data_IF_788609090505
#
_entry.id   IF_788609090505
#
_cell.length_a   1.000
_cell.length_b   1.000
_cell.length_c   1.000
_cell.angle_alpha   90.00
_cell.angle_beta   90.00
_cell.angle_gamma   90.00
#
_symmetry.space_group_name_H-M   'P 1'
#
loop_
_entity.id
_entity.type
_entity.pdbx_description
1 polymer ?
#
# COMPACT_ATOMS: atom_id res chain seq x y z
N UNK A 1 -1.66 -2.20 11.30
CA UNK A 1 -1.24 -3.05 9.78
C UNK A 1 0.13 -1.74 9.62
N UNK A 2 -0.74 -1.22 9.02
CA UNK A 2 0.43 0.73 8.64
C UNK A 2 1.71 0.68 9.55
N UNK A 3 1.78 0.08 10.65
CA UNK A 3 2.99 0.31 11.19
C UNK A 3 3.99 -0.49 10.59
N UNK A 4 3.57 -2.27 10.29
CA UNK A 4 4.73 -3.00 9.93
C UNK A 4 5.38 -2.82 8.42
N UNK A 5 4.35 -1.68 7.77
CA UNK A 5 5.31 -1.45 6.34
C UNK A 5 5.86 -0.14 6.37
N UNK A 6 5.99 0.75 7.37
CA UNK A 6 6.68 1.60 7.96
C UNK A 6 7.80 1.21 7.66
N UNK A 7 9.07 0.37 8.41
CA UNK A 7 10.13 -0.59 8.20
C UNK A 7 10.91 -1.11 7.05
N UNK A 8 9.85 -1.48 6.01
CA UNK A 8 9.91 -1.68 4.55
C UNK A 8 9.64 -0.59 3.69
N UNK A 9 9.13 0.20 3.86
CA UNK A 9 9.23 1.35 3.19
C UNK A 9 10.40 2.01 3.24
N UNK A 10 10.63 2.55 5.05
CA UNK A 10 12.20 2.85 4.85
C UNK A 10 13.27 2.14 4.55
N UNK A 11 13.42 1.15 4.12
CA UNK A 11 14.19 0.36 4.08
C UNK A 11 14.83 0.75 2.28
N UNK A 12 13.70 0.43 1.39
CA UNK A 12 13.79 1.08 0.12
C UNK A 12 13.79 2.45 -0.24
N UNK A 13 13.38 3.34 0.49
CA UNK A 13 13.87 4.77 0.66
C UNK A 13 15.49 4.93 0.97
N UNK A 14 15.63 4.44 1.99
CA UNK A 14 17.61 4.53 1.87
C UNK A 14 18.21 4.01 1.19
N UNK A 15 17.62 2.63 0.34
CA UNK A 15 18.36 2.58 -0.82
C UNK A 15 18.25 3.34 -2.15
N UNK A 16 17.20 3.74 -2.31
CA UNK A 16 16.68 4.51 -3.36
C UNK A 16 17.50 5.71 -3.11
N UNK A 17 17.67 6.47 -2.17
CA UNK A 17 18.02 8.16 -2.13
C UNK A 17 19.89 7.90 -1.60
N UNK A 18 20.16 6.43 -1.46
CA UNK A 18 21.56 6.16 -1.58
C UNK A 18 21.87 6.34 -2.87
N UNK A 19 21.09 5.82 -4.19
CA UNK A 19 21.23 5.10 -5.14
C UNK A 19 21.43 6.83 -6.23
N UNK A 20 20.84 7.83 -5.50
CA UNK A 20 20.41 9.13 -6.06
C UNK A 20 20.72 10.28 -5.22
N UNK A 21 22.23 9.84 -4.67
CA UNK A 21 22.77 11.42 -3.88
C UNK A 21 23.00 11.93 -4.68
N UNK A 22 22.65 13.32 -4.04
CA UNK A 22 22.89 14.63 -4.17
C UNK A 22 21.77 15.06 -5.75
N UNK A 23 20.69 14.10 -6.18
CA UNK A 23 20.02 14.15 -7.22
C UNK A 23 18.59 14.57 -6.28
N UNK A 24 17.53 15.42 -6.90
CA UNK A 24 16.00 15.38 -6.51
C UNK A 24 15.51 14.26 -6.70
N UNK A 25 14.51 13.90 -5.70
CA UNK A 25 13.37 12.27 -5.75
C UNK A 25 12.25 13.27 -5.01
N UNK A 26 11.54 13.09 -6.25
CA UNK A 26 10.24 13.02 -6.60
C UNK A 26 9.40 12.28 -5.96
N UNK A 27 8.86 11.69 -4.76
CA UNK A 27 8.24 10.46 -4.43
C UNK A 27 6.60 10.54 -4.30
N UNK A 28 5.96 10.02 -5.68
CA UNK A 28 4.49 10.12 -5.68
C UNK A 28 3.79 9.19 -4.50
N UNK A 29 2.50 9.78 -3.63
CA UNK A 29 2.39 9.06 -2.52
C UNK A 29 1.00 7.80 -3.37
N UNK A 30 1.08 6.40 -2.19
CA UNK A 30 0.19 5.49 -2.05
C UNK A 30 -0.96 6.13 -3.74
N UNK A 31 -1.15 5.77 -4.65
CA UNK A 31 -1.92 5.78 -6.22
C UNK A 31 -2.94 4.93 -6.20
N UNK A 32 -2.45 3.55 -6.27
CA UNK A 32 -4.10 2.66 -6.73
C UNK A 32 -4.81 2.31 -6.09
N UNK A 33 -6.03 2.14 -6.37
CA UNK A 33 -7.43 1.87 -5.46
C UNK A 33 -6.58 0.55 -4.60
N UNK A 34 -7.45 0.26 -3.59
CA UNK A 34 -7.07 -0.91 -2.69
C UNK A 34 -7.30 -2.18 -3.35
N UNK A 35 -8.66 -2.82 -4.12
CA UNK A 35 -8.49 -3.38 -4.64
C UNK A 35 -7.83 -4.56 -5.96
N UNK A 36 -6.57 -3.87 -5.82
CA UNK A 36 -5.08 -4.02 -6.58
C UNK A 36 -4.87 -4.84 -6.11
N UNK A 37 -4.87 -4.57 -4.78
CA UNK A 37 -3.88 -5.91 -3.38
C UNK A 37 -4.73 -6.92 -3.05
N UNK A 38 -6.06 -7.29 -3.63
CA UNK A 38 -6.45 -8.05 -3.01
C UNK A 38 -7.09 -8.93 -4.36
N UNK A 39 -7.36 -10.68 -3.74
CA UNK A 39 -7.25 -11.59 -4.63
C UNK A 39 -8.54 -11.21 -5.50
N UNK A 40 -8.24 -11.82 -7.02
CA UNK A 40 -9.39 -11.45 -8.01
C UNK A 40 -11.24 -12.14 -7.51
N UNK A 41 -11.53 -11.33 -7.62
CA UNK A 41 -13.39 -11.51 -7.06
C UNK A 41 -14.02 -12.67 -7.78
N UNK A 42 -13.51 -13.73 -8.60
CA UNK A 42 -13.96 -14.48 -9.43
C UNK A 42 -13.39 -16.00 -8.62
N UNK A 43 -12.12 -15.87 -9.03
CA UNK A 43 -11.88 -17.22 -8.29
C UNK A 43 -11.81 -17.13 -6.79
N UNK A 44 -11.86 -16.19 -6.46
CA UNK A 44 -12.46 -16.16 -5.01
C UNK A 44 -13.73 -16.22 -4.05
N UNK A 45 -14.56 -15.71 -5.48
CA UNK A 45 -16.37 -16.43 -5.06
C UNK A 45 -16.16 -18.01 -5.23
N UNK A 46 -15.20 -18.63 -6.54
CA UNK A 46 -15.24 -19.94 -6.54
C UNK A 46 -14.83 -21.06 -5.94
N UNK A 47 -13.81 -20.24 -4.95
CA UNK A 47 -12.81 -21.10 -3.87
C UNK A 47 -13.79 -20.99 -2.66
N UNK A 48 -14.37 -20.10 -2.62
CA UNK A 48 -15.36 -19.85 -1.31
C UNK A 48 -16.78 -21.14 -1.73
N UNK A 49 -17.36 -20.64 -2.72
CA UNK A 49 -18.28 -22.01 -3.13
C UNK A 49 -17.85 -23.33 -3.07
N UNK A 50 -17.03 -23.61 -4.01
CA UNK A 50 -16.32 -24.79 -3.51
C UNK A 50 -15.92 -24.98 -1.96
N UNK A 51 -15.65 -24.63 -1.43
CA UNK A 51 -15.28 -24.83 0.19
C UNK A 51 -16.52 -24.90 1.13
N UNK A 52 -17.51 -23.92 0.67
CA UNK A 52 -19.17 -24.33 1.41
C UNK A 52 -19.84 -25.63 0.97
N UNK A 53 -19.54 -26.25 -0.39
CA UNK A 53 -20.00 -27.31 -1.06
C UNK A 53 -19.42 -28.49 -0.29
N UNK A 54 -18.17 -28.43 0.35
CA UNK A 54 -17.66 -29.63 0.44
C UNK A 54 -18.03 -29.39 2.61
N UNK A 55 -18.13 -28.24 2.76
CA UNK A 55 -18.20 -28.21 4.43
C UNK A 55 -16.81 -27.73 5.37
N UNK A 56 -16.16 -27.15 4.48
CA UNK A 56 -14.75 -26.69 4.69
C UNK A 56 -14.41 -24.85 4.56
N UNK A 57 -15.57 -24.90 4.61
CA UNK A 57 -15.42 -23.30 4.28
C UNK A 57 -14.95 -22.42 5.26
N UNK A 58 -13.59 -21.91 5.01
CA UNK A 58 -12.56 -20.89 6.04
C UNK A 58 -13.28 -18.95 5.97
N UNK A 59 -13.31 -19.29 7.25
CA UNK A 59 -14.01 -17.81 7.81
C UNK A 59 -13.24 -16.54 7.12
N UNK A 60 -11.51 -17.17 7.52
CA UNK A 60 -10.78 -16.23 6.55
C UNK A 60 -11.14 -15.53 4.72
N UNK A 61 -11.44 -16.86 4.56
CA UNK A 61 -12.00 -16.68 2.85
C UNK A 61 -13.19 -15.94 3.16
N UNK A 62 -14.41 -16.28 3.53
CA UNK A 62 -15.29 -15.60 4.11
C UNK A 62 -15.24 -13.99 4.33
N UNK A 63 -14.51 -13.29 5.12
CA UNK A 63 -13.73 -12.18 5.16
C UNK A 63 -13.16 -11.46 4.18
N UNK A 64 -12.57 -12.41 3.51
CA UNK A 64 -11.72 -11.16 2.48
C UNK A 64 -12.68 -11.15 1.41
N UNK A 65 -13.89 -11.95 0.73
CA UNK A 65 -14.20 -12.17 -0.30
C UNK A 65 -15.12 -11.06 0.36
N UNK A 66 -15.80 -10.88 1.71
CA UNK A 66 -16.69 -9.54 2.15
C UNK A 66 -15.87 -8.48 1.36
N UNK A 67 -14.49 -8.00 1.67
CA UNK A 67 -13.85 -7.18 1.66
C UNK A 67 -13.24 -7.00 -0.19
N UNK A 68 -13.36 -7.62 -0.59
CA UNK A 68 -13.21 -7.52 -1.79
C UNK A 68 -14.34 -6.67 -2.52
N UNK A 69 -15.89 -7.39 -2.14
CA UNK A 69 -16.53 -6.52 -2.36
C UNK A 69 -16.76 -5.75 -2.42
N UNK A 70 -16.62 -4.98 -1.12
CA UNK A 70 -16.51 -3.64 -0.59
C UNK A 70 -16.07 -2.88 -0.84
N UNK A 71 -14.76 -3.15 -1.27
CA UNK A 71 -13.53 -2.47 -2.81
C UNK A 71 -13.66 -2.16 -3.78
N UNK A 72 -14.58 -3.50 -4.48
CA UNK A 72 -14.85 -3.53 -5.84
C UNK A 72 -15.70 -2.05 -6.47
N UNK A 73 -15.12 -1.62 -7.26
CA UNK A 73 -15.62 -0.27 -7.95
C UNK A 73 -15.77 -0.52 -9.77
N UNK A 74 -16.77 -0.49 -10.10
CA UNK A 74 -17.19 -0.57 -11.75
C UNK A 74 -15.93 0.29 -12.35
N UNK A 75 -15.53 1.58 -11.83
CA UNK A 75 -14.98 2.11 -12.76
C UNK A 75 -13.49 2.59 -12.00
N UNK A 76 -12.43 1.61 -11.80
CA UNK A 76 -11.51 1.86 -10.58
C UNK A 76 -10.48 3.23 -11.00
N UNK A 77 -10.34 3.74 -12.14
CA UNK A 77 -9.62 4.63 -12.63
C UNK A 77 -10.42 5.95 -12.36
N UNK A 78 -11.98 5.91 -11.90
CA UNK A 78 -12.77 6.84 -11.09
C UNK A 78 -13.01 6.57 -9.83
N UNK A 79 -12.73 6.06 -9.51
CA UNK A 79 -12.50 5.50 -7.94
C UNK A 79 -11.94 6.24 -6.38
N UNK A 80 -11.93 5.03 -5.69
CA UNK A 80 -11.02 5.70 -4.18
C UNK A 80 -9.91 4.96 -4.60
N UNK A 81 -9.33 6.25 -4.94
CA UNK A 81 -8.01 6.32 -5.23
C UNK A 81 -7.06 7.73 -5.08
N UNK A 82 -5.58 7.68 -5.12
CA UNK A 82 -5.03 8.80 -4.73
C UNK A 82 -5.34 9.66 -3.18
N UNK A 83 -5.12 10.83 -3.45
CA UNK A 83 -5.69 11.67 -2.73
C UNK A 83 -6.96 11.22 -1.92
N UNK A 84 -8.01 10.98 -2.62
CA UNK A 84 -8.93 10.19 -1.76
C UNK A 84 -9.00 9.25 -0.96
N UNK A 85 -8.22 8.29 -1.28
CA UNK A 85 -7.75 7.21 -0.52
C UNK A 85 -7.25 7.64 0.79
N UNK A 86 -6.10 8.50 0.84
CA UNK A 86 -5.59 9.30 2.21
C UNK A 86 -6.59 9.86 3.08
N UNK A 87 -7.47 10.45 2.19
CA UNK A 87 -8.65 10.90 2.87
C UNK A 87 -9.48 9.63 3.71
N UNK A 88 -10.02 8.86 2.98
CA UNK A 88 -10.32 7.66 3.71
C UNK A 88 -9.95 7.18 4.68
N UNK A 89 -8.39 6.46 4.77
CA UNK A 89 -7.80 5.60 5.54
C UNK A 89 -6.76 6.81 6.00
N UNK A 90 -7.25 6.92 7.33
CA UNK A 90 -6.43 7.81 8.25
C UNK A 90 -5.15 7.04 8.41
N UNK A 91 -3.72 7.99 8.40
CA UNK A 91 -2.16 7.44 8.75
C UNK A 91 -1.51 6.77 7.13
N UNK A 92 -2.02 6.45 6.20
CA UNK A 92 -1.88 5.72 5.34
C UNK A 92 -0.72 7.09 4.62
N UNK A 93 -1.12 8.24 4.31
CA UNK A 93 -0.32 8.94 3.90
C UNK A 93 0.95 9.53 4.82
N UNK A 94 0.29 9.65 6.10
CA UNK A 94 1.23 10.14 7.55
C UNK A 94 2.38 8.73 7.35
N UNK A 95 2.11 7.89 7.18
CA UNK A 95 3.26 6.58 7.41
C UNK A 95 4.30 6.66 6.29
N UNK A 96 3.61 7.37 5.08
CA UNK A 96 4.49 7.02 3.87
C UNK A 96 5.32 8.16 4.24
N UNK A 97 5.00 9.54 4.57
CA UNK A 97 5.77 10.70 4.56
C UNK A 97 7.11 10.19 5.62
N UNK A 98 5.91 9.79 6.92
CA UNK A 98 7.36 9.09 7.91
C UNK A 98 8.59 8.57 7.35
N UNK A 99 8.44 7.51 6.49
CA UNK A 99 8.98 6.47 6.51
C UNK A 99 10.10 7.50 5.07
N UNK A 100 9.55 7.87 4.32
CA UNK A 100 10.77 8.97 3.78
C UNK A 100 11.12 9.89 4.16
N UNK A 101 10.73 10.65 5.42
CA UNK A 101 11.41 11.80 6.17
C UNK A 101 12.52 10.72 6.75
N UNK A 102 12.25 9.31 7.37
CA UNK A 102 13.30 9.07 8.69
C UNK A 102 14.14 8.21 7.53
N UNK A 103 14.04 7.86 6.04
CA UNK A 103 15.31 7.54 5.65
C UNK A 103 16.11 8.36 5.10
N UNK A 104 15.31 9.55 4.67
CA UNK A 104 15.94 10.91 4.12
C UNK A 104 16.81 11.36 5.75
N UNK A 105 16.48 11.52 6.71
CA UNK A 105 17.35 11.82 7.80
C UNK A 105 19.11 10.71 7.79
N UNK A 106 18.32 9.59 8.00
CA UNK A 106 19.06 8.40 7.83
C UNK A 106 20.40 8.84 6.62
N UNK A 107 20.22 9.28 5.56
CA UNK A 107 20.95 9.05 4.93
C UNK A 107 21.93 10.13 4.70
N UNK A 108 21.37 11.47 5.97
CA UNK A 108 21.95 12.72 5.91
C UNK A 108 22.80 12.84 7.09
N UNK A 109 22.09 11.44 8.01
CA UNK A 109 23.51 11.55 9.09
C UNK A 109 24.51 10.30 8.68
N UNK A 110 24.72 9.63 7.59
CA UNK A 110 25.54 8.95 6.65
C UNK A 110 26.05 9.92 5.35
N UNK A 111 26.09 10.77 6.01
CA UNK A 111 26.99 12.01 4.73
C UNK A 111 26.36 12.18 3.57
N UNK A 112 24.99 11.46 3.43
CA UNK A 112 24.60 11.68 1.78
C UNK A 112 23.62 13.39 1.65
N UNK A 113 23.63 13.73 0.34
CA UNK A 113 22.62 14.70 0.24
C UNK A 113 21.49 14.19 -0.01
N UNK A 114 20.50 13.89 0.68
CA UNK A 114 19.32 12.73 -0.34
C UNK A 114 18.29 14.41 -0.24
N UNK A 115 17.84 14.63 -1.56
CA UNK A 115 16.77 15.47 -1.71
C UNK A 115 15.35 15.22 -2.03
N UNK A 116 14.96 14.72 -0.93
CA UNK A 116 13.44 14.48 -1.23
C UNK A 116 12.23 15.08 -1.39
N UNK A 117 11.51 15.02 -2.31
CA UNK A 117 10.14 15.92 -2.97
C UNK A 117 8.86 14.78 -2.66
N UNK A 118 7.55 15.36 -2.64
CA UNK A 118 6.36 14.70 -2.33
C UNK A 118 5.66 15.27 -3.66
#
# INVERSE_FOLDING_TARGET
ALAALLPLQKADFIELFESMDGLPVTVRLLDPPLHEFLPDITELSVRVALAESRKDANENDLRLLQAVHKLHEQNPMLGLRGVRLGLVIPGLFAMQVRAIAEAAAHRKNAKGDPRAEI
#
